data_IF_957716306851
#
_entry.id   IF_957716306851
#
_cell.length_a   1.000
_cell.length_b   1.000
_cell.length_c   1.000
_cell.angle_alpha   90.00
_cell.angle_beta   90.00
_cell.angle_gamma   90.00
#
_symmetry.space_group_name_H-M   'P 1'
#
loop_
_entity.id
_entity.type
_entity.pdbx_description
1 polymer ?
#
# COMPACT_ATOMS: atom_id res chain seq x y z
N UNK A 1 -6.82 -8.99 -6.45
CA UNK A 1 -7.27 -9.96 -5.28
C UNK A 1 -5.58 -10.02 -5.06
N UNK A 2 -5.55 -9.89 -3.78
CA UNK A 2 -4.29 -9.89 -2.48
C UNK A 2 -3.46 -11.12 -3.05
N UNK A 3 -2.76 -10.51 -3.24
CA UNK A 3 -1.06 -11.53 -3.39
C UNK A 3 -0.43 -11.91 -2.46
N UNK A 4 -0.50 -10.90 -1.81
CA UNK A 4 0.69 -10.92 -0.34
C UNK A 4 0.23 -10.19 0.85
N UNK A 5 0.19 -10.44 2.17
CA UNK A 5 0.12 -9.70 3.40
C UNK A 5 1.22 -9.90 4.50
N UNK A 6 1.73 -8.92 4.95
CA UNK A 6 2.65 -8.79 6.31
C UNK A 6 2.44 -8.07 7.22
N UNK A 7 2.44 -8.25 8.42
CA UNK A 7 2.14 -7.47 9.50
C UNK A 7 3.29 -7.45 10.39
N UNK A 8 3.70 -6.37 11.16
CA UNK A 8 4.84 -6.67 11.86
C UNK A 8 4.47 -4.81 13.26
N UNK A 9 5.28 -5.15 14.23
CA UNK A 9 4.69 -4.56 15.43
C UNK A 9 6.59 -3.38 15.07
N UNK A 10 6.54 -2.77 14.83
CA UNK A 10 7.98 -1.37 14.49
C UNK A 10 7.72 -0.61 15.18
N UNK A 11 8.36 -0.47 16.59
CA UNK A 11 9.04 0.55 17.55
C UNK A 11 7.74 1.26 18.07
N UNK A 12 6.73 0.09 18.35
CA UNK A 12 5.69 -0.14 18.92
C UNK A 12 4.41 0.53 18.42
N UNK A 13 4.77 0.58 16.59
CA UNK A 13 3.64 0.68 15.98
C UNK A 13 3.16 -0.45 15.37
N UNK A 14 2.02 -0.54 15.00
CA UNK A 14 1.33 -1.68 13.85
C UNK A 14 1.57 -0.89 13.03
N UNK A 15 2.72 -2.56 11.67
CA UNK A 15 2.71 -1.88 10.52
C UNK A 15 2.05 -3.37 9.52
N UNK A 16 1.73 -2.74 8.70
CA UNK A 16 1.09 -3.49 7.81
C UNK A 16 1.63 -3.58 6.14
N UNK A 17 2.27 -4.62 5.37
CA UNK A 17 2.74 -4.38 4.07
C UNK A 17 1.46 -5.43 3.50
N UNK A 18 1.09 -4.68 2.17
CA UNK A 18 -0.08 -5.43 1.55
C UNK A 18 0.38 -5.43 -0.12
N UNK A 19 0.97 -6.60 -0.64
CA UNK A 19 0.73 -6.49 -2.61
C UNK A 19 -0.15 -6.59 -2.91
N UNK A 20 -0.85 -5.98 -3.59
CA UNK A 20 -2.05 -6.18 -4.03
C UNK A 20 -2.48 -5.76 -5.78
N UNK A 21 -3.13 -6.63 -6.35
CA UNK A 21 -3.06 -5.95 -8.03
C UNK A 21 -4.72 -5.28 -7.82
N UNK A 22 -4.02 -3.86 -8.62
CA UNK A 22 -5.81 -3.00 -9.02
C UNK A 22 -5.86 -4.17 -10.45
N UNK A 23 -7.38 -4.41 -10.58
CA UNK A 23 -8.00 -4.66 -11.39
C UNK A 23 -7.54 -3.49 -12.83
N UNK A 24 -7.08 -3.91 -14.26
CA UNK A 24 -7.08 -3.36 -15.24
C UNK A 24 -8.03 -2.32 -15.37
N UNK A 25 -9.20 -2.07 -14.66
CA UNK A 25 -10.68 -0.92 -15.21
C UNK A 25 -10.23 0.00 -13.68
N UNK A 26 -9.21 -0.39 -13.36
CA UNK A 26 -9.15 0.30 -11.80
C UNK A 26 -8.04 1.94 -12.14
N UNK A 27 -8.43 2.80 -11.64
CA UNK A 27 -7.71 4.27 -12.01
C UNK A 27 -6.34 3.92 -10.64
N UNK A 28 -5.13 4.04 -10.52
CA UNK A 28 -4.18 3.99 -9.56
C UNK A 28 -4.41 5.32 -8.75
N UNK A 29 -4.79 6.00 -9.29
CA UNK A 29 -4.95 7.82 -8.19
C UNK A 29 -6.44 7.86 -7.88
N UNK A 30 -6.94 7.27 -8.26
CA UNK A 30 -8.62 7.00 -7.95
C UNK A 30 -8.26 5.64 -6.39
N UNK A 31 -7.43 4.51 -6.17
CA UNK A 31 -7.66 3.52 -5.62
C UNK A 31 -6.55 4.42 -4.73
N UNK A 32 -5.57 4.64 -4.60
CA UNK A 32 -4.73 5.79 -3.98
C UNK A 32 -5.66 6.70 -3.11
N UNK A 33 -6.27 7.70 -3.63
CA UNK A 33 -6.99 8.21 -2.69
C UNK A 33 -8.12 8.15 -1.76
N UNK A 34 -9.00 6.86 -2.40
CA UNK A 34 -9.83 6.40 -1.15
C UNK A 34 -8.84 5.69 -0.27
N UNK A 35 -7.71 5.21 -0.24
CA UNK A 35 -6.83 4.40 0.46
C UNK A 35 -6.74 5.37 1.26
N UNK A 36 -5.70 6.67 0.82
CA UNK A 36 -5.92 7.90 1.77
C UNK A 36 -6.84 8.36 2.77
N UNK A 37 -8.20 8.48 2.12
CA UNK A 37 -9.07 8.87 2.91
C UNK A 37 -9.64 7.95 3.86
N UNK A 38 -9.55 6.63 3.61
CA UNK A 38 -9.52 5.18 4.51
C UNK A 38 -8.53 5.50 5.44
N UNK A 39 -7.50 6.09 5.43
CA UNK A 39 -6.60 6.15 6.66
C UNK A 39 -6.43 6.98 7.27
N UNK A 40 -7.03 8.05 6.90
CA UNK A 40 -7.53 9.41 7.69
C UNK A 40 -8.50 8.92 8.61
N UNK A 41 -9.55 8.20 8.14
CA UNK A 41 -10.78 7.92 8.98
C UNK A 41 -10.33 6.88 9.74
N UNK A 42 -9.59 6.24 10.08
CA UNK A 42 -9.17 4.81 10.62
C UNK A 42 -7.79 5.23 11.44
N UNK A 43 -7.58 6.35 11.61
CA UNK A 43 -6.18 7.10 12.24
C UNK A 43 -4.98 6.34 11.95
N UNK A 44 -4.84 6.08 10.30
CA UNK A 44 -3.88 5.04 10.22
C UNK A 44 -3.11 5.73 8.74
N UNK A 45 -1.83 5.96 9.00
CA UNK A 45 -1.44 6.09 7.25
C UNK A 45 -1.03 5.19 6.49
N UNK A 46 -1.60 5.48 5.59
CA UNK A 46 -1.71 4.33 3.94
C UNK A 46 -0.91 4.86 3.17
N UNK A 47 0.15 4.00 2.91
CA UNK A 47 0.86 4.83 1.82
C UNK A 47 0.67 3.73 0.26
N UNK A 48 0.76 3.86 -0.68
CA UNK A 48 0.25 3.45 -2.06
C UNK A 48 1.38 3.37 -3.22
N UNK A 49 2.32 2.58 -3.43
CA UNK A 49 3.30 2.41 -4.49
C UNK A 49 2.72 1.40 -5.67
N UNK A 50 3.63 1.70 -6.85
CA UNK A 50 3.80 0.74 -7.62
C UNK A 50 5.04 -0.46 -7.32
N UNK A 51 5.06 -1.21 -7.71
CA UNK A 51 5.85 -2.60 -6.86
C UNK A 51 7.25 -2.03 -8.51
N UNK A 52 6.67 -1.62 -9.23
CA UNK A 52 8.01 -1.67 -10.08
C UNK A 52 8.79 -0.15 -9.34
N UNK A 53 8.41 1.06 -8.84
CA UNK A 53 8.96 1.53 -8.00
C UNK A 53 9.90 1.19 -7.13
N UNK A 54 9.66 0.41 -6.33
CA UNK A 54 10.58 -0.51 -5.43
C UNK A 54 11.62 -1.49 -5.96
N UNK A 55 11.23 -2.45 -6.80
CA UNK A 55 12.33 -2.93 -8.06
C UNK A 55 13.61 -2.29 -8.65
N UNK A 56 13.04 -0.77 -8.91
CA UNK A 56 14.22 0.24 -9.52
C UNK A 56 14.97 0.55 -8.05
N UNK A 57 14.49 0.72 -6.82
CA UNK A 57 15.58 1.46 -5.90
C UNK A 57 16.44 0.14 -5.68
N UNK A 58 15.79 -1.28 -5.41
CA UNK A 58 17.09 -2.34 -5.45
C UNK A 58 17.98 -2.68 -6.57
N UNK A 59 17.77 -1.91 -7.79
CA UNK A 59 18.53 -2.20 -8.82
C UNK A 59 19.62 -1.12 -8.91
N UNK A 60 19.78 -0.37 -7.89
CA UNK A 60 20.89 0.57 -7.75
C UNK A 60 22.01 -0.15 -6.62
#
# INVERSE_FOLDING_TARGET
MFLDVSQTIMQGAFTMMLLAKIPDNGNFNTVKSQLATLGDQIGVEIKVARQEIFDAMHRL
#
